data_IF_813570863115
#
_entry.id   IF_813570863115
#
_cell.length_a   1.000
_cell.length_b   1.000
_cell.length_c   1.000
_cell.angle_alpha   90.00
_cell.angle_beta   90.00
_cell.angle_gamma   90.00
#
_symmetry.space_group_name_H-M   'P 1'
#
loop_
_entity.id
_entity.type
_entity.pdbx_description
1 polymer ?
#
# COMPACT_ATOMS: atom_id res chain seq x y z
N UNK A 1 -25.22 -5.44 2.07
CA UNK A 1 -24.00 -5.44 3.39
C UNK A 1 -23.48 -3.91 3.46
N UNK A 2 -23.95 -3.13 4.46
CA UNK A 2 -22.89 -1.75 4.73
C UNK A 2 -21.57 -1.83 4.92
N UNK A 3 -20.96 -1.14 4.58
CA UNK A 3 -19.23 -1.30 5.15
C UNK A 3 -18.89 -0.18 5.43
N UNK A 4 -18.08 -0.02 6.45
CA UNK A 4 -17.49 0.83 7.17
C UNK A 4 -17.10 2.08 6.01
N UNK A 5 -16.41 2.08 5.22
CA UNK A 5 -16.17 2.67 4.05
C UNK A 5 -17.04 3.06 2.97
N UNK A 6 -18.44 2.27 2.77
CA UNK A 6 -19.54 3.07 1.87
C UNK A 6 -20.17 4.27 3.08
N UNK A 7 -20.62 3.39 4.57
CA UNK A 7 -20.60 4.69 5.69
C UNK A 7 -20.09 5.87 5.65
N UNK A 8 -18.80 6.00 5.44
CA UNK A 8 -18.31 6.87 5.63
C UNK A 8 -18.08 7.57 4.24
N UNK A 9 -18.44 7.43 2.73
CA UNK A 9 -19.25 7.85 1.53
C UNK A 9 -20.53 8.54 1.44
N UNK A 10 -21.61 7.88 2.44
CA UNK A 10 -22.64 8.35 2.81
C UNK A 10 -22.36 9.96 3.59
N UNK A 11 -21.41 9.61 4.71
CA UNK A 11 -21.57 10.74 5.44
C UNK A 11 -20.71 11.67 4.69
N UNK A 12 -19.66 11.68 3.56
CA UNK A 12 -19.09 12.52 3.18
C UNK A 12 -19.92 13.47 2.36
N UNK A 13 -20.90 12.62 1.67
CA UNK A 13 -21.98 12.91 0.71
C UNK A 13 -23.28 14.29 1.25
N UNK A 14 -23.70 13.50 2.45
CA UNK A 14 -24.62 14.00 2.67
C UNK A 14 -24.21 15.34 4.01
N UNK A 15 -22.82 15.36 4.26
CA UNK A 15 -22.16 16.86 5.16
C UNK A 15 -21.16 16.70 4.70
N UNK A 16 -20.81 17.95 3.60
CA UNK A 16 -19.81 17.75 3.32
C UNK A 16 -18.44 19.16 4.01
N UNK A 17 -19.36 19.47 5.13
CA UNK A 17 -18.29 20.02 5.89
C UNK A 17 -17.62 19.14 7.24
N UNK A 18 -18.05 17.75 7.25
CA UNK A 18 -17.64 16.87 7.88
C UNK A 18 -16.32 17.01 7.75
N UNK A 19 -15.48 16.44 9.13
CA UNK A 19 -14.12 16.16 9.36
C UNK A 19 -13.84 14.86 9.84
N UNK A 20 -13.02 13.75 9.36
CA UNK A 20 -12.70 12.68 9.40
C UNK A 20 -11.77 12.69 10.12
N UNK A 21 -11.69 12.37 11.51
CA UNK A 21 -10.19 12.79 12.15
C UNK A 21 -9.30 11.62 12.35
N UNK A 22 -10.08 10.45 12.04
CA UNK A 22 -8.96 8.83 11.82
C UNK A 22 -10.03 8.29 11.11
N UNK A 23 -8.85 7.61 9.88
CA UNK A 23 -9.50 6.45 9.09
C UNK A 23 -8.32 5.19 9.53
N UNK A 24 -7.39 5.38 10.93
CA UNK A 24 -6.77 4.25 10.99
C UNK A 24 -6.97 2.89 11.90
N UNK A 25 -8.30 2.88 12.44
CA UNK A 25 -9.39 2.40 12.74
C UNK A 25 -9.77 1.42 11.60
N UNK A 26 -10.18 1.60 10.16
CA UNK A 26 -10.16 0.45 9.27
C UNK A 26 -9.37 0.08 8.42
N UNK A 27 -7.73 0.36 8.77
CA UNK A 27 -6.88 -0.81 8.91
C UNK A 27 -6.93 -1.78 9.68
N UNK A 28 -6.93 -3.24 8.64
CA UNK A 28 -6.80 -4.23 9.21
C UNK A 28 -5.97 -5.20 8.09
N UNK A 29 -5.70 -6.32 8.65
CA UNK A 29 -5.02 -7.63 8.05
C UNK A 29 -5.75 -8.14 7.08
N UNK A 30 -6.93 -8.62 6.75
CA UNK A 30 -7.81 -8.52 6.19
C UNK A 30 -8.02 -7.59 4.83
N UNK A 31 -7.90 -6.62 4.94
CA UNK A 31 -8.08 -5.45 3.94
C UNK A 31 -6.63 -5.42 3.68
N UNK A 32 -5.32 -5.54 4.14
CA UNK A 32 -4.31 -5.77 3.40
C UNK A 32 -3.83 -7.14 2.36
N UNK A 33 -4.98 -8.03 2.49
CA UNK A 33 -4.66 -9.26 2.28
C UNK A 33 -5.63 -9.50 0.82
N UNK A 34 -6.32 -8.38 0.66
CA UNK A 34 -6.97 -8.24 -0.54
C UNK A 34 -5.83 -6.91 -1.26
N UNK A 35 -5.48 -6.08 -0.78
CA UNK A 35 -4.25 -5.35 -1.42
C UNK A 35 -3.19 -6.47 -2.10
N UNK A 36 -2.90 -6.96 -1.08
CA UNK A 36 -1.82 -7.91 -1.69
C UNK A 36 -1.95 -9.10 -2.50
N UNK A 37 -3.31 -9.16 -2.71
CA UNK A 37 -3.91 -10.05 -3.63
C UNK A 37 -3.85 -9.24 -5.26
N UNK A 38 -4.38 -8.18 -4.93
CA UNK A 38 -4.59 -7.09 -6.65
C UNK A 38 -2.99 -6.76 -6.83
N UNK A 39 -2.16 -6.94 -6.17
CA UNK A 39 -0.79 -6.69 -6.74
C UNK A 39 -0.01 -7.26 -7.62
N UNK A 40 0.25 -6.65 -8.37
CA UNK A 40 0.74 -8.01 -9.81
C UNK A 40 1.80 -8.77 -9.60
N UNK A 41 2.00 -9.88 -10.16
CA UNK A 41 2.53 -11.18 -9.87
C UNK A 41 4.39 -10.54 -9.86
N UNK A 42 4.38 -10.21 -10.63
CA UNK A 42 5.92 -9.42 -11.39
C UNK A 42 5.89 -8.52 -11.08
N UNK A 43 5.66 -7.63 -9.87
CA UNK A 43 5.98 -5.94 -9.28
C UNK A 43 7.34 -6.49 -8.94
N UNK A 44 7.66 -5.26 -9.51
CA UNK A 44 10.01 -5.16 -9.37
C UNK A 44 9.54 -5.01 -7.70
N UNK A 45 10.81 -5.23 -7.60
CA UNK A 45 11.43 -5.41 -5.89
C UNK A 45 12.06 -3.82 -5.88
N UNK A 46 11.64 -3.87 -4.74
CA UNK A 46 12.84 -2.65 -4.09
C UNK A 46 14.40 -2.85 -3.48
N UNK A 47 14.65 -2.04 -3.07
CA UNK A 47 16.03 -1.94 -1.84
C UNK A 47 15.87 -3.20 -1.41
N UNK A 48 15.03 -3.37 -0.93
CA UNK A 48 15.45 -5.27 0.07
C UNK A 48 15.56 -6.15 -1.31
N UNK A 49 14.80 -6.18 -2.40
CA UNK A 49 15.11 -7.61 -3.55
C UNK A 49 13.66 -8.01 -2.89
N UNK A 50 12.90 -8.00 -2.34
CA UNK A 50 12.21 -9.27 -1.98
C UNK A 50 10.68 -9.16 -3.16
N UNK A 51 10.67 -10.54 -3.19
CA UNK A 51 9.60 -10.52 -4.33
C UNK A 51 7.88 -11.08 -3.54
N UNK A 52 7.15 -10.62 -4.44
CA UNK A 52 5.74 -10.79 -4.16
C UNK A 52 5.71 -12.20 -3.68
N UNK A 53 6.25 -13.71 -3.98
CA UNK A 53 6.19 -14.73 -3.83
C UNK A 53 6.64 -15.03 -2.87
N UNK A 54 8.22 -13.99 -2.32
CA UNK A 54 8.93 -14.49 -0.99
C UNK A 54 8.03 -13.75 0.20
N UNK A 55 7.29 -12.62 -0.02
CA UNK A 55 6.41 -11.92 0.88
C UNK A 55 5.12 -12.57 1.15
N UNK A 56 5.11 -13.87 0.29
CA UNK A 56 3.58 -14.27 0.52
C UNK A 56 3.80 -15.18 1.83
N UNK A 57 4.87 -16.22 1.89
CA UNK A 57 5.45 -17.39 2.67
C UNK A 57 5.10 -16.94 3.88
N UNK A 58 5.27 -15.54 4.56
CA UNK A 58 4.80 -15.33 5.68
C UNK A 58 3.74 -14.03 5.82
N UNK A 59 3.10 -14.16 4.91
CA UNK A 59 1.87 -13.04 5.07
C UNK A 59 1.44 -12.43 5.88
N UNK A 60 0.27 -13.37 7.05
CA UNK A 60 0.27 -13.25 8.14
C UNK A 60 0.86 -12.60 8.73
N UNK A 61 1.82 -13.13 8.99
CA UNK A 61 2.93 -12.19 9.97
C UNK A 61 3.44 -11.00 9.70
N UNK A 62 3.63 -10.37 8.51
CA UNK A 62 3.97 -9.55 7.54
C UNK A 62 3.18 -8.74 8.06
N UNK A 63 1.94 -9.25 7.75
CA UNK A 63 0.47 -7.99 7.79
C UNK A 63 0.10 -7.42 9.14
N UNK A 64 0.04 -8.58 9.89
CA UNK A 64 0.08 -8.29 11.33
C UNK A 64 0.81 -7.47 11.83
N UNK A 65 2.27 -7.72 11.83
CA UNK A 65 3.39 -6.76 11.86
C UNK A 65 3.30 -5.83 11.55
N UNK A 66 2.64 -5.34 10.25
CA UNK A 66 2.68 -4.26 9.48
C UNK A 66 1.34 -3.17 10.25
N UNK A 67 -0.31 -3.98 10.25
CA UNK A 67 -0.95 -3.21 10.95
C UNK A 67 -0.60 -3.01 12.42
N UNK A 68 0.23 -3.52 13.38
CA UNK A 68 0.46 -2.62 14.51
C UNK A 68 1.58 -1.70 14.68
N UNK A 69 2.52 -1.86 13.51
CA UNK A 69 3.49 -0.76 12.78
C UNK A 69 2.52 0.80 12.95
N UNK A 70 1.83 0.40 11.93
CA UNK A 70 1.33 1.26 11.03
C UNK A 70 0.12 2.29 12.29
N UNK A 71 -0.90 1.72 13.06
CA UNK A 71 -1.68 1.78 14.36
C UNK A 71 -0.93 2.62 15.29
N UNK A 72 0.98 1.87 15.67
CA UNK A 72 1.70 2.90 16.47
C UNK A 72 1.97 3.44 16.12
N UNK A 73 1.90 4.14 14.80
CA UNK A 73 2.81 5.52 14.15
C UNK A 73 4.59 5.30 13.78
N UNK A 74 4.88 4.10 14.02
CA UNK A 74 6.14 3.46 14.12
C UNK A 74 6.75 3.18 12.83
N UNK A 75 5.65 2.72 12.16
CA UNK A 75 6.03 2.38 10.54
C UNK A 75 7.13 2.93 10.40
N UNK A 76 8.19 2.77 9.67
CA UNK A 76 9.33 3.30 8.57
C UNK A 76 9.96 2.81 7.35
N UNK A 77 8.90 3.23 6.53
CA UNK A 77 9.23 3.09 5.48
C UNK A 77 10.61 2.72 4.69
N UNK A 78 11.18 1.86 4.08
CA UNK A 78 12.17 2.14 3.32
C UNK A 78 12.83 2.86 2.13
N UNK A 79 13.75 3.18 1.84
CA UNK A 79 14.37 3.99 0.82
C UNK A 79 13.67 3.25 -0.65
N UNK A 80 13.10 4.05 -1.79
CA UNK A 80 12.35 3.42 -2.69
C UNK A 80 14.02 3.07 -3.61
N UNK A 81 13.92 2.08 -4.58
CA UNK A 81 14.79 2.14 -5.46
C UNK A 81 14.78 3.03 -6.63
N UNK A 82 16.08 3.56 -7.07
CA UNK A 82 15.90 4.20 -8.35
C UNK A 82 16.21 3.25 -9.63
N UNK A 83 15.28 3.38 -10.82
CA UNK A 83 15.30 2.69 -11.96
C UNK A 83 15.11 3.95 -12.83
N UNK A 84 15.76 4.01 -14.37
CA UNK A 84 16.05 4.51 -15.30
C UNK A 84 14.89 3.44 -16.41
N UNK A 85 14.04 3.77 -17.17
CA UNK A 85 13.17 3.42 -18.04
C UNK A 85 13.63 4.28 -19.28
N UNK A 86 13.14 3.78 -21.25
CA UNK A 86 13.24 4.73 -22.05
C UNK A 86 11.87 5.19 -22.08
N UNK A 87 12.12 6.43 -22.35
CA UNK A 87 10.98 7.55 -22.59
C UNK A 87 10.85 7.36 -24.24
N UNK A 88 9.48 7.09 -24.54
CA UNK A 88 9.24 6.19 -25.98
C UNK A 88 9.39 7.57 -27.27
N UNK A 89 10.26 7.57 -28.09
CA UNK A 89 10.24 8.69 -29.35
C UNK A 89 11.56 9.32 -28.78
N UNK A 90 12.29 9.52 -27.82
CA UNK A 90 13.47 10.07 -27.04
C UNK A 90 15.00 9.12 -26.57
N UNK A 91 15.82 9.95 -26.98
CA UNK A 91 17.27 9.25 -26.16
C UNK A 91 17.15 9.54 -24.23
N UNK A 92 16.05 10.07 -23.88
CA UNK A 92 15.72 10.53 -22.79
C UNK A 92 15.47 9.35 -22.19
N UNK A 93 15.49 9.06 -20.47
CA UNK A 93 15.33 8.08 -20.00
C UNK A 93 14.25 8.68 -18.95
N UNK A 94 13.30 8.00 -18.32
CA UNK A 94 12.18 8.37 -17.29
C UNK A 94 12.61 7.52 -15.75
N UNK A 95 12.92 8.65 -15.09
CA UNK A 95 13.39 8.40 -14.09
C UNK A 95 12.10 7.63 -12.98
N UNK A 96 12.12 6.22 -12.23
CA UNK A 96 10.97 5.78 -11.27
C UNK A 96 11.25 5.73 -10.16
N UNK A 97 10.56 5.69 -9.04
CA UNK A 97 10.82 4.82 -7.83
C UNK A 97 10.09 3.48 -7.48
N UNK A 98 10.91 2.62 -7.37
CA UNK A 98 10.04 1.24 -6.84
C UNK A 98 10.51 1.19 -5.80
N UNK A 99 8.85 1.02 -4.49
CA UNK A 99 8.86 1.23 -3.22
C UNK A 99 9.27 -0.74 -3.03
N UNK A 100 9.30 -0.83 -1.88
CA UNK A 100 9.10 -2.11 -1.29
C UNK A 100 7.64 -2.91 -1.45
N UNK A 101 7.34 -4.32 -1.19
CA UNK A 101 6.08 -4.50 -1.35
C UNK A 101 5.86 -4.67 0.00
#
# INVERSE_FOLDING_TARGET
>A
MNTKLVRIAELAKENPKMKFTSLAHLLSEEKLKICHRELLGNKATGVDRITKAMYQEHLNEHLAGLVKRLKQKSYRPLPVRRTYIDKPGTKKKRALGIPRL
#
